data_IF_652204219400
#
_entry.id   IF_652204219400
#
_cell.length_a   1.000
_cell.length_b   1.000
_cell.length_c   1.000
_cell.angle_alpha   90.00
_cell.angle_beta   90.00
_cell.angle_gamma   90.00
#
_symmetry.space_group_name_H-M   'P 1'
#
loop_
_entity.id
_entity.type
_entity.pdbx_description
1 polymer ?
#
# COMPACT_ATOMS: atom_id res chain seq x y z
N UNK A 1 -4.43 -19.70 38.87
CA UNK A 1 -4.45 -19.00 38.36
C UNK A 1 -3.14 -17.98 37.27
N UNK A 2 -2.50 -19.30 36.69
CA UNK A 2 -1.07 -19.17 36.24
C UNK A 2 -1.76 -19.00 34.43
N UNK A 3 -2.51 -18.51 34.38
CA UNK A 3 -2.87 -18.31 32.70
C UNK A 3 -2.87 -16.68 32.23
N UNK A 4 -2.72 -15.77 33.07
CA UNK A 4 -2.91 -14.51 33.13
C UNK A 4 -1.63 -13.96 33.29
N UNK A 5 -0.58 -14.32 34.75
CA UNK A 5 0.87 -13.95 34.63
C UNK A 5 1.97 -14.93 33.55
N UNK A 6 1.74 -15.87 32.87
CA UNK A 6 2.48 -16.67 32.32
C UNK A 6 2.24 -16.41 30.73
N UNK A 7 1.10 -16.37 30.29
CA UNK A 7 0.55 -16.32 29.04
C UNK A 7 0.09 -15.27 28.11
N UNK A 8 -1.10 -14.76 29.03
CA UNK A 8 -1.85 -13.06 28.55
C UNK A 8 -1.02 -12.25 28.72
N UNK A 9 -0.05 -11.81 30.17
CA UNK A 9 0.57 -10.01 29.71
C UNK A 9 1.83 -10.15 29.11
N UNK A 10 2.60 -11.65 29.18
CA UNK A 10 3.42 -11.65 28.24
C UNK A 10 3.27 -11.37 26.80
N UNK A 11 2.40 -12.25 26.59
CA UNK A 11 1.85 -11.59 24.85
C UNK A 11 1.31 -10.33 24.25
N UNK A 12 0.55 -9.94 25.33
CA UNK A 12 0.58 -8.33 25.48
C UNK A 12 1.39 -7.56 25.13
N UNK A 13 2.29 -7.87 26.10
CA UNK A 13 3.46 -7.17 26.09
C UNK A 13 3.93 -6.95 24.65
N UNK A 14 4.29 -8.46 24.06
CA UNK A 14 5.54 -8.72 23.24
C UNK A 14 4.66 -7.79 21.84
N UNK A 15 3.03 -8.13 21.90
CA UNK A 15 2.19 -7.66 20.69
C UNK A 15 2.43 -5.88 20.52
N UNK A 16 1.93 -5.44 21.72
CA UNK A 16 2.27 -3.87 21.74
C UNK A 16 3.53 -3.50 21.42
N UNK A 17 4.77 -3.83 21.68
CA UNK A 17 5.59 -3.63 21.53
C UNK A 17 6.28 -3.97 19.67
N UNK A 18 5.87 -4.68 19.12
CA UNK A 18 5.71 -4.92 17.95
C UNK A 18 5.12 -4.03 17.06
N UNK A 19 3.57 -4.15 17.43
CA UNK A 19 2.77 -2.85 17.09
C UNK A 19 3.49 -1.46 17.25
N UNK A 20 4.09 -1.37 18.20
CA UNK A 20 4.84 0.35 18.32
C UNK A 20 5.84 -0.02 17.41
N UNK A 21 6.49 -0.29 17.27
CA UNK A 21 7.82 -0.94 16.45
C UNK A 21 7.21 -0.59 15.12
N UNK A 22 6.24 -1.36 14.35
CA UNK A 22 5.64 -1.11 13.19
C UNK A 22 5.14 0.21 13.11
N UNK A 23 4.80 0.62 13.73
CA UNK A 23 3.98 2.12 13.78
C UNK A 23 4.94 3.24 13.83
N UNK A 24 6.08 3.02 14.59
CA UNK A 24 7.63 3.82 13.96
C UNK A 24 7.81 4.25 12.73
N UNK A 25 7.81 3.50 11.93
CA UNK A 25 7.86 3.05 10.77
C UNK A 25 6.90 3.54 9.67
N UNK A 26 5.65 3.03 10.14
CA UNK A 26 4.43 3.37 8.79
C UNK A 26 4.50 4.64 9.36
N UNK A 27 3.68 5.26 10.25
CA UNK A 27 3.25 7.42 10.28
C UNK A 27 4.23 7.78 10.23
N UNK A 28 5.62 7.87 9.97
CA UNK A 28 6.48 8.97 8.96
C UNK A 28 6.68 8.81 7.50
N UNK A 29 6.28 7.39 7.24
CA UNK A 29 6.55 7.24 6.01
C UNK A 29 5.44 7.47 5.40
N UNK A 30 3.78 7.39 5.79
CA UNK A 30 2.71 7.69 5.75
C UNK A 30 2.18 9.26 5.23
N UNK A 31 3.22 9.48 6.50
CA UNK A 31 2.90 11.57 6.38
C UNK A 31 4.29 12.23 5.09
N UNK A 32 4.93 11.26 4.83
CA UNK A 32 6.05 11.97 3.42
C UNK A 32 5.55 11.16 2.21
N UNK A 33 4.55 10.21 2.24
CA UNK A 33 3.91 9.93 0.57
C UNK A 33 2.64 10.92 0.92
N UNK A 34 2.17 11.41 1.59
CA UNK A 34 1.10 12.01 1.82
C UNK A 34 1.47 13.58 1.20
N UNK A 35 2.46 13.82 1.55
CA UNK A 35 3.24 15.42 1.68
C UNK A 35 3.65 14.97 -0.21
N UNK A 36 4.25 14.44 -0.32
CA UNK A 36 4.55 14.02 -1.63
C UNK A 36 3.26 13.98 -2.83
N UNK A 37 2.30 13.35 -2.05
CA UNK A 37 0.86 13.46 -3.16
C UNK A 37 0.37 14.79 -3.26
N UNK A 38 0.11 16.00 -2.27
CA UNK A 38 -0.33 17.12 -2.25
C UNK A 38 0.39 18.12 -2.95
N UNK A 39 1.97 18.13 -2.93
CA UNK A 39 2.73 18.86 -3.73
C UNK A 39 2.73 18.07 -5.36
N UNK A 40 1.98 16.86 -5.58
CA UNK A 40 2.17 16.50 -6.89
C UNK A 40 3.20 15.62 -7.19
N UNK A 41 4.48 15.77 -6.62
CA UNK A 41 5.54 15.40 -6.91
C UNK A 41 5.50 13.35 -7.43
N UNK A 42 4.21 13.05 -6.37
CA UNK A 42 3.72 11.10 -6.81
C UNK A 42 3.37 11.81 -8.12
N UNK A 43 2.46 12.60 -8.41
CA UNK A 43 1.99 12.31 -9.73
C UNK A 43 2.79 12.81 -11.34
N UNK A 44 3.39 13.51 -11.04
CA UNK A 44 5.21 13.71 -11.69
C UNK A 44 6.38 12.26 -12.16
N UNK A 45 6.36 11.41 -10.89
CA UNK A 45 6.98 10.07 -10.96
C UNK A 45 6.04 9.10 -11.43
N UNK A 46 4.61 9.55 -11.26
CA UNK A 46 3.64 8.67 -11.91
C UNK A 46 3.78 8.63 -13.79
N UNK A 47 3.24 9.79 -13.96
CA UNK A 47 3.48 10.15 -15.11
C UNK A 47 4.78 9.78 -16.22
N UNK A 48 6.19 9.35 -15.62
CA UNK A 48 6.85 8.90 -15.74
C UNK A 48 7.10 7.38 -16.13
N UNK A 49 6.29 6.85 -15.34
CA UNK A 49 5.79 5.88 -15.55
C UNK A 49 4.84 5.08 -15.83
N UNK A 50 3.81 6.28 -17.36
CA UNK A 50 2.93 5.92 -17.94
C UNK A 50 3.08 4.96 -19.16
N UNK A 51 4.51 5.26 -19.96
CA UNK A 51 4.51 4.08 -20.68
C UNK A 51 4.53 2.50 -20.15
N UNK A 52 5.40 2.58 -19.18
CA UNK A 52 5.41 1.27 -18.74
C UNK A 52 4.01 0.29 -18.32
N UNK A 53 3.27 1.56 -17.73
CA UNK A 53 2.24 0.54 -17.44
C UNK A 53 1.00 0.12 -18.19
N UNK A 54 1.06 1.48 -19.54
CA UNK A 54 0.51 1.12 -20.70
C UNK A 54 0.65 -0.42 -21.39
N UNK A 55 2.27 -0.48 -21.16
CA UNK A 55 3.15 -1.74 -21.54
C UNK A 55 2.50 -2.82 -21.03
N UNK A 56 2.20 -2.67 -19.87
CA UNK A 56 1.62 -3.88 -18.33
C UNK A 56 -0.23 -3.84 -18.78
N UNK A 57 -0.75 -3.21 -20.14
CA UNK A 57 -2.03 -3.13 -20.10
C UNK A 57 -2.70 -2.81 -18.70
N UNK A 58 -2.26 -1.69 -18.62
CA UNK A 58 -2.75 -0.98 -17.51
C UNK A 58 -2.89 0.55 -18.16
N UNK A 59 -3.86 1.52 -17.51
CA UNK A 59 -3.59 2.85 -17.66
C UNK A 59 -2.92 3.48 -17.48
N UNK A 60 -2.12 4.62 -17.58
CA UNK A 60 -0.96 5.14 -17.16
C UNK A 60 -1.14 5.57 -15.97
N UNK A 61 -2.46 6.53 -15.64
CA UNK A 61 -3.06 7.10 -14.60
C UNK A 61 -3.02 5.99 -13.58
N UNK A 62 -3.16 4.85 -13.15
CA UNK A 62 -2.86 3.60 -12.65
C UNK A 62 -1.30 3.38 -11.67
N UNK A 63 -0.50 4.72 -12.02
CA UNK A 63 0.75 4.37 -11.89
C UNK A 63 1.06 5.23 -10.22
N UNK A 64 0.43 6.20 -10.28
CA UNK A 64 -0.01 6.65 -9.09
C UNK A 64 -0.30 5.41 -7.74
N UNK A 65 -1.20 4.71 -8.31
CA UNK A 65 -1.85 3.81 -7.11
C UNK A 65 -0.64 2.67 -6.80
N UNK A 66 0.02 2.68 -7.41
CA UNK A 66 1.47 1.12 -7.62
C UNK A 66 2.24 1.87 -6.99
N UNK A 67 2.93 3.23 -7.38
CA UNK A 67 3.87 4.16 -6.76
C UNK A 67 3.42 4.60 -5.28
N UNK A 68 2.19 4.67 -5.01
CA UNK A 68 1.85 5.00 -3.37
C UNK A 68 1.33 3.16 -3.08
N UNK A 69 1.61 2.61 -3.31
CA UNK A 69 1.44 1.06 -2.70
C UNK A 69 2.84 0.38 -2.52
N UNK A 70 3.52 0.88 -3.18
CA UNK A 70 5.54 0.51 -2.85
C UNK A 70 5.74 1.40 -1.26
N UNK A 71 5.15 2.14 -0.53
CA UNK A 71 5.59 2.99 0.29
C UNK A 71 4.55 2.36 1.69
N UNK A 72 3.30 2.56 1.46
CA UNK A 72 2.03 2.37 2.09
C UNK A 72 1.34 0.77 2.15
N UNK A 73 0.83 0.20 3.28
CA UNK A 73 -0.16 -0.73 3.17
C UNK A 73 -1.05 0.15 2.64
N UNK A 74 -1.84 -1.59 2.28
CA UNK A 74 -3.04 -1.33 1.16
C UNK A 74 -4.12 -0.47 1.12
N UNK A 75 -4.49 -0.29 2.19
CA UNK A 75 -5.76 0.79 2.61
C UNK A 75 -5.46 2.36 1.96
N UNK A 76 -4.36 2.39 1.76
CA UNK A 76 -3.91 4.19 0.70
C UNK A 76 -4.19 4.00 -0.63
N UNK A 77 -3.41 2.82 -1.58
CA UNK A 77 -3.75 2.65 -2.80
C UNK A 77 -5.09 1.85 -3.09
N UNK A 78 -5.76 1.34 -2.16
CA UNK A 78 -7.54 1.27 -2.48
C UNK A 78 -8.22 2.31 -2.06
N UNK A 79 -8.03 3.36 -1.56
CA UNK A 79 -9.00 4.73 -1.40
C UNK A 79 -8.81 5.49 -3.11
N UNK A 80 -7.43 5.27 -3.29
CA UNK A 80 -7.30 5.71 -4.72
C UNK A 80 -7.75 5.04 -5.39
N UNK A 81 -7.63 3.79 -5.99
CA UNK A 81 -8.49 2.38 -6.71
C UNK A 81 -10.06 2.88 -6.99
N UNK A 82 -10.71 3.35 -5.94
CA UNK A 82 -12.30 3.62 -5.64
C UNK A 82 -12.24 4.87 -6.04
N UNK A 83 -11.61 5.88 -6.29
CA UNK A 83 -12.03 6.99 -7.08
C UNK A 83 -11.90 6.52 -8.89
N UNK A 84 -11.41 5.65 -9.16
CA UNK A 84 -11.12 5.45 -10.50
C UNK A 84 -11.85 4.64 -11.69
N UNK A 85 -12.35 5.40 -12.44
CA UNK A 85 -12.65 4.32 -13.52
C UNK A 85 -11.83 3.53 -14.35
N UNK A 86 -12.04 2.30 -13.30
CA UNK A 86 -10.91 0.88 -13.94
C UNK A 86 -11.63 -0.34 -13.89
N UNK A 87 -11.27 -1.21 -15.43
CA UNK A 87 -12.16 -2.39 -15.79
C UNK A 87 -11.58 -3.45 -14.44
N UNK A 88 -12.37 -4.49 -14.43
CA UNK A 88 -12.06 -5.46 -13.34
C UNK A 88 -10.51 -6.20 -13.99
N UNK A 89 -10.33 -6.72 -15.15
CA UNK A 89 -9.19 -6.52 -15.62
C UNK A 89 -7.96 -5.99 -15.09
N UNK A 90 -7.72 -3.91 -15.15
CA UNK A 90 -6.92 -3.20 -14.64
C UNK A 90 -6.72 -3.62 -13.50
N UNK A 91 -7.87 -3.87 -12.74
CA UNK A 91 -7.90 -3.76 -11.35
C UNK A 91 -7.56 -5.18 -10.77
N UNK A 92 -7.51 -6.12 -11.33
CA UNK A 92 -6.80 -7.72 -11.02
C UNK A 92 -5.32 -7.35 -11.01
N UNK A 93 -4.74 -7.00 -12.09
CA UNK A 93 -3.92 -6.87 -12.96
C UNK A 93 -2.66 -5.57 -11.48
N UNK A 94 -3.37 -4.74 -11.60
CA UNK A 94 -3.10 -3.48 -10.66
C UNK A 94 -3.37 -4.02 -8.89
N UNK A 95 -4.05 -4.62 -8.78
CA UNK A 95 -4.15 -5.51 -7.11
C UNK A 95 -2.97 -6.08 -6.95
N UNK A 96 -2.48 -7.34 -7.84
CA UNK A 96 -1.67 -8.13 -7.30
C UNK A 96 -0.33 -7.53 -7.80
N UNK A 97 -0.34 -6.64 -7.94
CA UNK A 97 1.22 -6.06 -8.65
C UNK A 97 1.20 -5.32 -7.05
N UNK A 98 0.10 -4.29 -6.67
CA UNK A 98 0.56 -3.71 -4.92
C UNK A 98 0.47 -4.50 -4.01
N UNK A 99 0.03 -5.98 -4.16
CA UNK A 99 -0.07 -7.11 -3.31
C UNK A 99 1.67 -7.63 -3.52
N UNK A 100 1.76 -7.55 -4.11
CA UNK A 100 3.59 -8.08 -3.97
C UNK A 100 4.68 -7.15 -3.28
N UNK A 101 4.38 -5.84 -4.44
CA UNK A 101 5.28 -4.65 -3.83
C UNK A 101 5.23 -3.51 -2.69
N UNK A 102 3.64 -4.29 -2.11
CA UNK A 102 3.25 -2.83 -1.00
C UNK A 102 4.09 -2.72 0.46
N UNK A 103 4.22 -1.52 0.50
CA UNK A 103 4.67 -1.42 2.30
C UNK A 103 6.22 -1.80 2.26
N UNK A 104 6.72 -1.38 1.41
CA UNK A 104 8.22 -2.13 0.90
C UNK A 104 9.44 -1.77 1.73
N UNK A 105 9.51 -0.46 2.47
CA UNK A 105 10.56 -0.21 3.30
C UNK A 105 10.42 -0.86 4.44
N UNK A 106 8.79 -1.09 4.92
CA UNK A 106 8.28 -1.75 6.33
C UNK A 106 8.89 -3.74 5.94
N UNK A 107 8.10 -3.78 5.22
CA UNK A 107 8.72 -5.35 4.59
C UNK A 107 9.61 -5.99 4.76
N UNK A 108 10.68 -5.32 4.14
CA UNK A 108 12.23 -5.55 4.07
C UNK A 108 13.01 -5.08 5.17
N UNK A 109 12.37 -4.15 6.25
CA UNK A 109 12.52 -4.16 7.23
C UNK A 109 12.29 -5.39 8.32
N UNK A 110 11.00 -5.75 8.24
CA UNK A 110 11.20 -6.99 8.62
C UNK A 110 11.60 -8.27 8.25
N UNK A 111 11.85 -8.79 7.02
CA UNK A 111 12.57 -9.52 6.75
C UNK A 111 13.99 -9.63 6.73
N UNK A 112 15.00 -8.78 6.55
CA UNK A 112 16.02 -8.10 7.13
C UNK A 112 16.13 -8.78 8.80
N UNK A 113 15.14 -9.26 9.58
CA UNK A 113 15.59 -9.89 10.98
C UNK A 113 15.90 -11.23 10.71
N UNK A 114 15.04 -11.69 9.20
CA UNK A 114 15.30 -13.12 9.10
C UNK A 114 16.81 -13.51 8.26
N UNK A 115 17.58 -12.74 7.98
CA UNK A 115 18.78 -12.83 7.23
C UNK A 115 18.44 -12.41 5.56
N UNK A 116 17.71 -11.57 5.24
CA UNK A 116 17.49 -11.25 3.59
C UNK A 116 18.06 -9.71 3.79
N UNK A 117 18.71 -9.65 3.10
CA UNK A 117 18.95 -8.29 2.28
C UNK A 117 18.08 -7.14 1.63
N UNK A 118 17.59 -6.20 2.47
CA UNK A 118 16.95 -5.00 2.13
C UNK A 118 16.34 -4.82 0.43
N UNK A 119 17.24 -4.81 -0.22
CA UNK A 119 18.12 -4.74 -1.29
C UNK A 119 17.24 -5.62 -2.36
N UNK A 120 17.84 -6.79 -1.74
CA UNK A 120 17.31 -7.99 -2.60
C UNK A 120 15.89 -8.80 -2.24
N UNK A 121 15.08 -7.86 -1.31
CA UNK A 121 13.87 -8.08 -1.26
C UNK A 121 12.81 -7.23 -2.06
N UNK A 122 13.68 -6.14 -2.14
CA UNK A 122 13.13 -4.86 -2.48
C UNK A 122 12.90 -4.68 -3.94
N UNK A 123 13.86 -5.50 -4.58
CA UNK A 123 14.28 -5.79 -6.22
C UNK A 123 13.47 -6.96 -6.42
N UNK A 124 13.12 -7.70 -5.82
CA UNK A 124 12.30 -9.27 -6.26
C UNK A 124 11.14 -8.56 -6.20
N UNK A 125 10.62 -7.77 -5.06
CA UNK A 125 8.96 -7.88 -4.92
C UNK A 125 8.36 -6.47 -6.08
N UNK A 126 9.73 -5.86 -6.43
CA UNK A 126 9.14 -4.99 -7.47
C UNK A 126 9.57 -5.92 -8.86
N UNK A 127 9.99 -6.44 -9.17
CA UNK A 127 10.33 -7.40 -10.41
C UNK A 127 9.63 -8.43 -10.79
N UNK A 128 8.82 -9.33 -9.43
CA UNK A 128 7.86 -10.06 -9.67
C UNK A 128 6.28 -9.53 -9.68
N UNK A 129 6.57 -8.26 -9.18
CA UNK A 129 4.97 -7.28 -9.68
C UNK A 129 5.11 -7.19 -10.85
N UNK A 130 5.99 -6.70 -11.39
CA UNK A 130 5.97 -6.20 -13.03
C UNK A 130 5.95 -7.70 -13.72
N UNK A 131 6.32 -8.63 -13.38
CA UNK A 131 6.19 -10.18 -13.80
C UNK A 131 5.09 -10.81 -13.86
N UNK A 132 4.28 -10.52 -12.52
CA UNK A 132 3.21 -11.29 -12.30
C UNK A 132 1.72 -10.10 -13.64
N UNK A 133 2.18 -8.76 -13.33
CA UNK A 133 1.56 -7.96 -14.26
C UNK A 133 1.34 -8.08 -16.04
N UNK A 134 2.58 -8.77 -16.49
CA UNK A 134 2.79 -9.29 -17.65
C UNK A 134 2.29 -10.37 -17.78
N UNK A 135 2.38 -11.22 -16.88
CA UNK A 135 1.66 -12.70 -17.19
C UNK A 135 0.05 -12.80 -17.22
N UNK A 136 -0.53 -12.07 -16.11
CA UNK A 136 -1.89 -11.44 -16.04
C UNK A 136 -2.50 -10.68 -17.10
N UNK A 137 -2.06 -9.74 -17.69
CA UNK A 137 -1.49 -8.97 -19.25
C UNK A 137 -2.23 -9.69 -20.51
N UNK A 138 -1.61 -11.28 -20.34
CA UNK A 138 -1.17 -12.10 -20.98
C UNK A 138 -2.56 -13.18 -21.34
N UNK A 139 -2.90 -13.46 -20.08
CA UNK A 139 -3.48 -14.43 -19.68
C UNK A 139 -5.05 -13.96 -19.49
N UNK A 140 -5.28 -12.43 -18.81
CA UNK A 140 -6.69 -12.09 -18.36
C UNK A 140 -7.46 -11.90 -19.87
N UNK A 141 -8.75 -12.37 -19.82
CA UNK A 141 -9.67 -12.00 -21.08
C UNK A 141 -9.97 -10.25 -21.32
N UNK A 142 -9.62 -9.50 -22.65
CA UNK A 142 -9.86 -8.90 -22.30
C UNK A 142 -11.03 -7.73 -21.60
N UNK A 143 -12.03 -8.79 -21.77
CA UNK A 143 -13.40 -8.17 -21.51
C UNK A 143 -13.64 -8.81 -20.25
N UNK A 144 -13.48 -8.48 -18.90
CA UNK A 144 -14.29 -8.86 -17.63
C UNK A 144 -15.21 -8.27 -17.06
N UNK A 145 -15.29 -6.79 -17.74
CA UNK A 145 -16.43 -5.78 -17.07
C UNK A 145 -16.22 -5.14 -16.01
N UNK A 146 -16.83 -4.40 -15.27
CA UNK A 146 -16.55 -3.04 -14.34
C UNK A 146 -16.45 -3.75 -13.08
N UNK A 147 -15.97 -3.57 -12.21
CA UNK A 147 -15.93 -4.28 -10.97
C UNK A 147 -16.96 -3.43 -9.90
N UNK A 148 -17.61 -4.21 -8.89
CA UNK A 148 -18.85 -4.27 -8.18
C UNK A 148 -18.42 -3.10 -6.82
N UNK A 149 -17.74 -2.00 -7.25
CA UNK A 149 -18.36 -0.90 -6.42
C UNK A 149 -18.24 0.60 -6.51
N UNK A 150 -19.31 0.83 -5.60
CA UNK A 150 -19.42 2.59 -5.81
C UNK A 150 -17.95 3.17 -6.07
N UNK A 151 -18.28 3.82 -6.77
CA UNK A 151 -17.07 5.11 -7.13
C UNK A 151 -17.32 5.87 -6.00
N UNK A 152 -16.04 6.05 -5.16
CA UNK A 152 -16.08 7.17 -4.21
C UNK A 152 -15.50 8.28 -4.81
N UNK A 153 -16.14 9.66 -4.47
CA UNK A 153 -16.03 11.15 -4.60
C UNK A 153 -14.62 11.04 -4.39
N UNK A 154 -13.73 12.62 -5.48
CA UNK A 154 -12.33 12.41 -5.43
C UNK A 154 -12.39 14.01 -4.02
N UNK A 155 -12.17 13.11 -3.00
CA UNK A 155 -12.33 14.46 -1.57
C UNK A 155 -10.94 15.54 -1.98
N UNK A 156 -11.13 16.22 -2.65
CA UNK A 156 -10.20 17.77 -2.69
C UNK A 156 -9.22 17.99 -1.17
N UNK A 157 -8.34 17.81 -1.17
CA UNK A 157 -7.56 18.45 -0.03
C UNK A 157 -7.21 19.33 -0.03
N UNK A 158 -7.82 20.81 0.30
CA UNK A 158 -7.34 21.96 -0.37
C UNK A 158 -6.26 22.69 0.67
N UNK A 159 -5.89 22.04 1.73
CA UNK A 159 -5.28 22.83 2.57
C UNK A 159 -3.95 22.14 3.42
N UNK A 160 -2.99 22.49 3.66
CA UNK A 160 -1.84 21.66 4.85
C UNK A 160 -2.44 20.97 5.99
N UNK A 161 -3.51 22.18 6.32
CA UNK A 161 -3.75 21.70 8.02
C UNK A 161 -5.28 20.31 7.72
N UNK A 162 -5.92 20.26 6.44
CA UNK A 162 -6.68 19.25 6.01
C UNK A 162 -6.24 18.40 6.02
N UNK A 163 -4.92 18.15 5.22
CA UNK A 163 -3.68 16.64 4.55
C UNK A 163 -3.67 15.94 6.37
N UNK A 164 -3.28 17.11 7.41
CA UNK A 164 -2.61 16.64 8.37
C UNK A 164 -3.59 16.14 9.17
N UNK A 165 -4.99 16.63 9.26
CA UNK A 165 -6.15 16.30 10.11
C UNK A 165 -6.42 14.57 9.77
N UNK A 166 -6.60 14.78 7.91
CA UNK A 166 -6.81 13.42 7.29
C UNK A 166 -6.17 12.66 7.82
N UNK A 167 -4.69 12.84 7.39
CA UNK A 167 -3.47 12.22 7.94
C UNK A 167 -3.27 11.51 9.06
N UNK A 168 -3.70 12.23 10.37
CA UNK A 168 -4.06 11.98 11.31
C UNK A 168 -5.35 10.98 11.72
N UNK A 169 -6.41 11.38 11.24
CA UNK A 169 -7.47 10.13 11.43
C UNK A 169 -7.10 8.65 10.89
N UNK A 170 -6.51 9.00 9.69
CA UNK A 170 -6.04 7.57 9.34
C UNK A 170 -5.22 6.74 9.28
N UNK A 171 -4.56 8.00 10.32
CA UNK A 171 -2.72 6.79 11.04
C UNK A 171 -3.73 6.05 12.47
N UNK A 172 -4.23 6.80 13.11
CA UNK A 172 -5.64 6.11 14.17
C UNK A 172 -5.68 5.49 14.01
N UNK A 173 -6.70 5.01 12.41
CA UNK A 173 -7.16 3.58 12.23
C UNK A 173 -6.57 2.92 11.89
N UNK A 174 -5.38 2.81 11.19
CA UNK A 174 -4.06 2.25 11.15
C UNK A 174 -3.64 1.87 12.18
N UNK A 175 -3.50 2.77 12.83
CA UNK A 175 -2.61 2.10 14.72
C UNK A 175 -3.75 0.89 15.30
N UNK A 176 -4.97 1.44 14.85
CA UNK A 176 -5.89 0.29 15.68
C UNK A 176 -5.89 -1.17 15.07
N UNK A 177 -6.21 -1.06 13.92
CA UNK A 177 -5.88 -2.04 13.32
C UNK A 177 -4.58 -2.82 13.54
N UNK A 178 -3.25 -2.38 13.38
CA UNK A 178 -2.44 -3.17 13.33
C UNK A 178 -2.47 -3.56 14.83
N UNK A 179 -2.93 -2.94 15.73
CA UNK A 179 -2.63 -3.13 17.39
C UNK A 179 -4.09 -4.63 17.61
N UNK A 180 -5.08 -4.68 17.00
CA UNK A 180 -6.06 -5.83 16.68
C UNK A 180 -5.42 -7.04 16.21
N UNK A 181 -4.83 -7.08 15.39
CA UNK A 181 -4.35 -7.83 14.61
C UNK A 181 -3.08 -8.42 14.90
N UNK A 182 -2.30 -7.88 15.84
CA UNK A 182 -1.26 -8.19 15.93
C UNK A 182 -0.94 -8.98 17.70
N UNK A 183 -2.67 -8.97 17.98
CA UNK A 183 -2.92 -9.44 19.94
C UNK A 183 -3.66 -10.68 19.21
#
# INVERSE_FOLDING_TARGET
>A
MQFGKTIFFPALKKSITTSLWLLKMILPISLVVRLLGYFGALGYMAAYLDPLFVYLGLPGSTAIVFLTSIFLPLYAPLAIITSMSITLRELTILALMCQIAHNLPVESAIQGRTGATFRGMSLLRIVMGIIAALILNLLLPKEMGMPLFSQTDVVAINSIGELLITWLKTSLNIALLITAIVF
#
